data_IF_560970588221
#
_entry.id   IF_560970588221
#
_cell.length_a   1.000
_cell.length_b   1.000
_cell.length_c   1.000
_cell.angle_alpha   90.00
_cell.angle_beta   90.00
_cell.angle_gamma   90.00
#
_symmetry.space_group_name_H-M   'P 1'
#
loop_
_entity.id
_entity.type
_entity.pdbx_description
1 polymer ?
#
# COMPACT_ATOMS: atom_id res chain seq x y z
N UNK A 1 -5.79 -16.86 5.32
CA UNK A 1 -4.33 -17.02 5.36
C UNK A 1 -4.26 -16.35 3.60
N UNK A 2 -2.97 -16.04 3.46
CA UNK A 2 -2.51 -15.09 2.36
C UNK A 2 -1.87 -16.17 1.10
N UNK A 3 -2.48 -16.26 0.50
CA UNK A 3 -1.93 -17.77 -1.02
C UNK A 3 -0.51 -16.98 -1.03
N UNK A 4 -0.04 -18.49 -1.47
CA UNK A 4 1.68 -18.56 -1.54
C UNK A 4 1.97 -17.29 -2.88
N UNK A 5 1.18 -17.85 -3.50
CA UNK A 5 1.48 -17.08 -5.13
C UNK A 5 0.94 -15.36 -5.08
N UNK A 6 0.58 -15.18 -3.95
CA UNK A 6 0.05 -14.03 -4.09
C UNK A 6 0.79 -12.75 -3.29
N UNK A 7 1.73 -13.65 -2.10
CA UNK A 7 3.11 -13.15 -1.38
C UNK A 7 3.64 -13.29 -2.36
N UNK A 8 4.65 -14.08 -3.23
CA UNK A 8 5.42 -13.32 -3.95
C UNK A 8 5.53 -12.30 -5.05
N UNK A 9 3.85 -12.33 -5.59
CA UNK A 9 3.67 -10.78 -5.72
C UNK A 9 3.32 -9.64 -5.42
N UNK A 10 2.98 -9.56 -3.85
CA UNK A 10 3.31 -8.45 -2.93
C UNK A 10 4.67 -7.90 -2.54
N UNK A 11 5.51 -9.04 -2.66
CA UNK A 11 6.42 -8.97 -1.20
C UNK A 11 8.07 -7.72 -1.90
N UNK A 12 7.88 -7.64 -3.33
CA UNK A 12 8.45 -6.80 -3.84
C UNK A 12 8.26 -5.09 -3.38
N UNK A 13 7.01 -5.08 -3.11
CA UNK A 13 6.29 -4.07 -2.74
C UNK A 13 6.46 -3.71 -1.17
N UNK A 14 6.96 -4.49 -0.27
CA UNK A 14 6.69 -4.20 1.28
C UNK A 14 8.01 -3.86 1.70
N UNK A 15 8.37 -3.80 2.62
CA UNK A 15 9.23 -3.45 3.53
C UNK A 15 9.77 -4.89 4.61
N UNK A 16 9.74 -6.04 3.39
CA UNK A 16 9.63 -7.25 4.44
C UNK A 16 10.90 -7.40 4.59
N UNK A 17 11.36 -7.64 3.41
CA UNK A 17 12.64 -8.58 2.88
C UNK A 17 13.78 -7.13 2.43
N UNK A 18 13.32 -6.64 1.92
CA UNK A 18 14.28 -4.96 1.50
C UNK A 18 13.51 -3.69 2.14
N UNK A 19 14.49 -2.51 2.23
CA UNK A 19 14.42 -1.31 2.45
C UNK A 19 14.02 -1.37 1.19
N UNK A 20 12.95 -0.49 1.10
CA UNK A 20 12.61 0.77 0.02
C UNK A 20 12.98 1.99 0.00
N UNK A 21 12.98 2.51 -1.67
CA UNK A 21 13.20 3.84 -1.14
C UNK A 21 12.56 5.19 -0.67
N UNK A 22 12.22 5.66 -0.06
CA UNK A 22 11.56 6.44 0.50
C UNK A 22 11.72 8.35 0.33
N UNK A 23 12.65 8.39 -0.42
CA UNK A 23 13.33 9.50 -0.68
C UNK A 23 13.54 10.84 0.42
N UNK A 24 13.61 12.33 0.32
CA UNK A 24 13.83 12.77 1.19
C UNK A 24 11.97 13.28 1.92
N UNK A 25 12.50 12.61 3.50
CA UNK A 25 10.97 12.80 4.17
C UNK A 25 10.54 14.68 4.28
N UNK A 26 9.32 14.79 4.49
CA UNK A 26 8.77 16.13 4.72
C UNK A 26 8.00 15.96 5.96
N UNK A 27 8.72 16.30 7.25
CA UNK A 27 8.24 15.96 8.21
C UNK A 27 6.72 16.92 8.64
N UNK A 28 7.02 17.66 7.95
CA UNK A 28 5.00 18.51 8.10
C UNK A 28 4.24 17.99 7.44
N UNK A 29 4.13 17.01 6.26
CA UNK A 29 3.18 16.00 5.78
C UNK A 29 3.12 15.00 7.10
N UNK A 30 4.28 14.59 7.28
CA UNK A 30 4.47 12.99 7.73
C UNK A 30 3.70 12.93 9.46
N UNK A 31 3.41 14.52 9.99
CA UNK A 31 2.84 14.57 10.84
C UNK A 31 1.70 14.42 11.23
N UNK A 32 1.02 15.52 9.98
CA UNK A 32 -0.52 15.84 9.94
C UNK A 32 -1.17 14.12 9.52
N UNK A 33 -0.53 13.52 8.71
CA UNK A 33 -0.81 11.83 9.09
C UNK A 33 -0.76 11.48 9.41
N UNK A 34 0.14 11.34 10.39
CA UNK A 34 -0.03 10.61 11.40
C UNK A 34 -0.89 11.19 12.78
N UNK A 35 -0.87 12.47 12.83
CA UNK A 35 -2.14 12.65 14.08
C UNK A 35 -3.65 12.47 13.33
N UNK A 36 -3.83 11.95 11.85
CA UNK A 36 -5.09 11.57 11.30
C UNK A 36 -5.00 9.90 11.74
N UNK A 37 -3.61 9.08 12.08
CA UNK A 37 -3.75 8.17 12.17
C UNK A 37 -4.16 7.01 13.56
N UNK A 38 -3.96 8.23 14.43
CA UNK A 38 -4.33 7.93 16.07
C UNK A 38 -5.17 7.49 16.48
N UNK A 39 -6.25 8.19 15.45
CA UNK A 39 -7.59 7.42 15.61
C UNK A 39 -8.20 6.01 15.27
N UNK A 40 -8.18 5.13 16.16
CA UNK A 40 -8.12 4.01 15.55
C UNK A 40 -9.63 3.14 14.44
N UNK A 41 -9.51 2.54 13.91
CA UNK A 41 -9.86 1.95 12.57
C UNK A 41 -10.21 3.19 11.74
N UNK A 42 -9.41 4.17 11.25
CA UNK A 42 -9.67 5.10 10.61
C UNK A 42 -9.28 4.83 9.08
N UNK A 43 -9.95 5.49 7.95
CA UNK A 43 -9.12 5.45 6.62
C UNK A 43 -8.88 6.67 6.01
N UNK A 44 -7.37 6.92 6.25
CA UNK A 44 -6.77 8.00 5.22
C UNK A 44 -6.57 8.37 4.02
N UNK A 45 -7.33 9.14 3.11
CA UNK A 45 -7.01 9.39 1.48
C UNK A 45 -6.04 10.50 1.70
N UNK A 46 -4.84 9.85 0.47
CA UNK A 46 -3.77 11.45 0.07
C UNK A 46 -4.33 11.17 -1.39
N UNK A 47 -5.00 12.42 -1.64
CA UNK A 47 -5.55 13.16 -2.93
C UNK A 47 -4.53 14.08 -3.29
N UNK A 48 -4.44 14.42 -4.78
CA UNK A 48 -4.05 15.25 -5.37
C UNK A 48 -3.25 15.28 -6.87
N UNK A 49 -2.48 16.32 -7.38
CA UNK A 49 -2.12 15.89 -8.61
C UNK A 49 -1.09 14.89 -9.04
N UNK A 50 -1.06 13.65 -10.38
CA UNK A 50 -0.01 13.06 -10.37
C UNK A 50 1.18 13.99 -10.47
N UNK A 51 1.97 12.45 -9.92
CA UNK A 51 3.44 12.93 -9.62
C UNK A 51 3.59 14.08 -8.38
N UNK A 52 2.42 14.21 -7.40
CA UNK A 52 3.25 15.07 -6.53
C UNK A 52 3.23 13.93 -5.29
N UNK A 53 4.17 12.90 -5.16
CA UNK A 53 5.06 12.60 -4.21
C UNK A 53 3.77 11.76 -3.30
N UNK A 54 3.09 11.38 -3.44
CA UNK A 54 1.86 11.32 -2.64
C UNK A 54 2.54 9.12 -2.14
N UNK A 55 2.81 8.68 -3.36
CA UNK A 55 3.44 7.17 -2.63
C UNK A 55 4.42 7.13 -2.27
N UNK A 56 5.30 8.31 -2.53
CA UNK A 56 6.25 8.66 -1.81
C UNK A 56 6.13 8.78 -0.14
N UNK A 57 5.18 9.72 0.06
CA UNK A 57 4.67 9.97 0.92
C UNK A 57 4.12 9.35 2.42
N UNK A 58 3.45 8.03 1.42
CA UNK A 58 2.77 6.88 2.03
C UNK A 58 3.79 6.04 2.16
N UNK A 59 5.14 5.79 1.68
CA UNK A 59 6.34 5.02 2.09
C UNK A 59 6.74 5.56 3.43
N UNK A 60 7.08 6.80 2.99
CA UNK A 60 7.77 7.30 4.30
C UNK A 60 7.11 7.23 5.77
N UNK A 61 5.72 6.97 5.50
CA UNK A 61 4.98 7.23 6.68
C UNK A 61 5.22 5.39 6.96
N UNK A 62 5.02 4.37 6.15
CA UNK A 62 5.21 2.93 6.52
C UNK A 62 6.96 3.01 7.32
N UNK A 63 7.77 3.80 6.52
CA UNK A 63 9.40 3.45 7.60
C UNK A 63 9.01 4.37 8.83
N UNK A 64 8.77 5.57 9.43
CA UNK A 64 8.43 5.77 10.34
C UNK A 64 7.14 5.23 11.19
N UNK A 65 6.77 4.50 10.56
CA UNK A 65 5.67 3.67 11.71
C UNK A 65 6.62 2.24 12.49
N UNK A 66 7.55 1.51 10.60
CA UNK A 66 8.55 0.74 11.55
C UNK A 66 9.47 1.23 12.62
N UNK A 67 9.84 2.63 12.48
CA UNK A 67 11.04 3.24 13.59
C UNK A 67 10.01 3.48 14.75
N UNK A 68 9.07 3.47 14.95
CA UNK A 68 7.89 3.33 16.20
C UNK A 68 8.07 2.07 16.40
N UNK A 69 8.37 0.77 15.93
CA UNK A 69 8.33 -0.21 16.50
C UNK A 69 7.27 -1.09 16.02
N UNK A 70 6.21 -0.82 15.00
CA UNK A 70 4.84 -1.69 14.43
C UNK A 70 5.72 -2.53 13.12
N UNK A 71 5.31 -3.88 13.35
CA UNK A 71 5.69 -4.99 12.54
C UNK A 71 5.77 -5.08 11.42
N UNK A 72 7.28 -5.29 10.80
CA UNK A 72 6.95 -4.81 9.26
C UNK A 72 5.92 -5.51 8.44
N UNK A 73 5.41 -6.76 9.47
CA UNK A 73 4.22 -7.88 8.43
C UNK A 73 3.72 -7.40 8.65
N UNK A 74 3.26 -6.57 9.09
CA UNK A 74 1.55 -5.56 9.64
C UNK A 74 1.52 -4.89 8.30
N UNK A 75 2.65 -4.07 8.33
CA UNK A 75 2.08 -3.26 7.06
C UNK A 75 2.02 -3.61 6.01
N UNK A 76 1.31 -3.26 4.58
CA UNK A 76 1.27 -3.69 3.58
C UNK A 76 0.55 -3.05 2.57
N UNK A 77 2.05 -2.41 1.95
CA UNK A 77 1.85 -1.70 0.39
C UNK A 77 1.20 -2.53 -0.82
N UNK A 78 0.16 -2.10 -1.46
CA UNK A 78 -0.39 -2.82 -2.67
C UNK A 78 -0.88 -1.69 -3.53
N UNK A 79 0.29 -1.89 -4.91
CA UNK A 79 0.35 -1.22 -5.82
C UNK A 79 -0.83 -1.61 -7.37
N UNK A 80 -1.54 -0.87 -8.29
CA UNK A 80 -2.16 -1.75 -9.10
C UNK A 80 -1.69 -1.52 -10.46
N UNK A 81 -0.45 -0.97 -10.78
CA UNK A 81 -0.33 -0.65 -12.01
C UNK A 81 -0.49 -1.30 -13.22
N UNK A 82 -0.40 -2.35 -13.21
CA UNK A 82 -0.65 -3.61 -14.01
C UNK A 82 -1.90 -4.57 -13.91
N UNK A 83 -2.94 -4.27 -13.06
CA UNK A 83 -4.12 -5.52 -13.85
C UNK A 83 -4.36 -5.96 -15.05
N UNK A 84 -3.76 -5.07 -16.44
CA UNK A 84 -4.32 -5.84 -17.73
C UNK A 84 -3.25 -6.89 -17.86
N UNK A 85 -2.18 -7.07 -17.50
CA UNK A 85 -1.28 -7.91 -18.03
C UNK A 85 -1.74 -9.38 -17.78
N UNK A 86 -2.49 -9.53 -16.62
CA UNK A 86 -2.73 -11.25 -16.28
C UNK A 86 -4.36 -11.80 -16.14
N UNK A 87 -4.99 -11.45 -16.94
CA UNK A 87 -6.34 -12.21 -16.72
C UNK A 87 -5.80 -13.84 -17.12
N UNK A 88 -4.81 -14.51 -17.21
CA UNK A 88 -4.55 -15.64 -16.68
C UNK A 88 -5.45 -16.35 -14.85
N UNK A 89 -5.65 -15.53 -14.35
CA UNK A 89 -5.96 -15.67 -12.75
C UNK A 89 -7.70 -15.39 -12.98
N UNK A 90 -8.57 -15.26 -14.06
CA UNK A 90 -9.61 -15.21 -14.44
C UNK A 90 -10.71 -16.03 -14.37
N UNK A 91 -9.96 -17.06 -14.67
CA UNK A 91 -10.86 -18.68 -14.88
C UNK A 91 -10.92 -19.72 -13.62
N UNK A 92 -10.45 -19.18 -12.34
CA UNK A 92 -11.00 -20.25 -11.22
C UNK A 92 -11.62 -18.88 -10.36
N UNK A 93 -11.57 -18.10 -10.51
CA UNK A 93 -12.54 -16.89 -9.29
C UNK A 93 -13.42 -16.34 -9.86
N UNK A 94 -13.94 -16.27 -11.00
CA UNK A 94 -14.76 -15.77 -12.05
C UNK A 94 -15.94 -16.24 -11.57
N UNK A 95 -16.26 -17.40 -11.43
CA UNK A 95 -18.26 -17.73 -10.88
C UNK A 95 -18.93 -17.07 -9.95
N UNK A 96 -17.92 -16.30 -8.92
CA UNK A 96 -18.49 -16.01 -7.44
C UNK A 96 -18.73 -14.15 -6.99
N UNK A 97 -17.92 -13.46 -8.11
CA UNK A 97 -17.93 -12.23 -7.66
C UNK A 97 -18.19 -11.19 -8.96
N UNK A 98 -19.98 -11.09 -8.92
CA UNK A 98 -20.15 -9.56 -9.87
C UNK A 98 -20.17 -8.55 -9.02
N UNK A 99 -19.43 -7.86 -8.94
CA UNK A 99 -18.72 -6.18 -8.56
C UNK A 99 -18.52 -5.30 -9.40
N UNK A 100 -19.66 -4.80 -10.27
CA UNK A 100 -19.90 -3.51 -10.92
C UNK A 100 -18.73 -2.63 -10.53
N UNK A 101 -17.85 -2.08 -11.38
CA UNK A 101 -17.24 -0.30 -10.82
C UNK A 101 -17.41 0.34 -12.24
N UNK A 102 -18.15 1.00 -12.02
CA UNK A 102 -18.81 1.99 -13.13
C UNK A 102 -17.81 3.51 -12.14
N UNK A 103 -16.78 3.59 -13.32
CA UNK A 103 -16.53 5.20 -12.70
C UNK A 103 -16.11 5.68 -14.49
#
# INVERSE_FOLDING_TARGET
MIRPELMEIISPFNFWERELDTGYPIEEYLDRFEDYLKVPSTIVAVTGVRRSGKTYLCRQMIRRLMEKGVNRHSLISLSFPYYHTRQRISNSIRRNCTASIRV
#
